data_IF_540373182696
#
_entry.id   IF_540373182696
#
_cell.length_a   1.000
_cell.length_b   1.000
_cell.length_c   1.000
_cell.angle_alpha   90.00
_cell.angle_beta   90.00
_cell.angle_gamma   90.00
#
_symmetry.space_group_name_H-M   'P 1'
#
loop_
_entity.id
_entity.type
_entity.pdbx_description
1 polymer ?
#
# COMPACT_ATOMS: atom_id res chain seq x y z
N UNK A 1 23.98 -19.28 39.17
CA UNK A 1 24.15 -18.01 39.78
C UNK A 1 23.69 -17.11 38.72
N UNK A 2 22.44 -16.08 38.93
CA UNK A 2 21.58 -16.18 39.49
C UNK A 2 20.00 -15.03 38.82
N UNK A 3 18.90 -16.46 39.13
CA UNK A 3 17.86 -15.22 38.91
C UNK A 3 17.21 -15.04 39.71
N UNK A 4 16.67 -13.73 39.70
CA UNK A 4 15.73 -12.90 40.07
C UNK A 4 14.19 -12.99 39.70
N UNK A 5 13.39 -13.38 40.34
CA UNK A 5 11.96 -13.73 40.54
C UNK A 5 11.10 -11.92 41.16
N UNK A 6 10.11 -11.90 40.01
CA UNK A 6 9.38 -10.98 40.95
C UNK A 6 8.00 -11.75 40.83
N UNK A 7 7.98 -11.91 42.58
CA UNK A 7 6.62 -12.75 42.71
C UNK A 7 5.63 -11.61 42.66
N UNK A 8 4.13 -12.23 42.58
CA UNK A 8 2.61 -11.73 42.70
C UNK A 8 2.48 -10.78 44.05
N UNK A 9 1.45 -10.32 43.71
CA UNK A 9 0.53 -9.54 44.90
C UNK A 9 -0.58 -9.58 44.20
N UNK A 10 -1.65 -10.73 44.71
CA UNK A 10 -3.07 -10.76 44.88
C UNK A 10 -4.20 -9.49 45.81
N UNK A 11 -5.16 -9.55 45.38
CA UNK A 11 -6.15 -8.39 46.23
C UNK A 11 -7.22 -8.23 46.13
N UNK A 12 -8.18 -8.99 45.96
CA UNK A 12 -9.61 -9.17 45.90
C UNK A 12 -10.02 -8.21 47.71
N UNK A 13 -11.31 -7.51 47.57
CA UNK A 13 -12.51 -8.00 47.07
C UNK A 13 -13.43 -6.33 47.41
N UNK A 14 -14.36 -6.21 47.27
CA UNK A 14 -15.24 -5.36 47.38
C UNK A 14 -16.65 -5.15 46.59
N UNK A 15 -17.23 -5.71 46.87
CA UNK A 15 -18.60 -5.65 46.38
C UNK A 15 -19.77 -4.49 46.83
N UNK A 16 -20.88 -3.94 45.99
CA UNK A 16 -21.77 -2.97 46.43
C UNK A 16 -22.45 -3.44 44.94
N UNK A 17 -24.05 -3.86 45.59
CA UNK A 17 -25.08 -4.26 44.87
C UNK A 17 -25.74 -2.25 44.84
N UNK A 18 -26.61 -1.87 43.53
CA UNK A 18 -27.41 -1.30 43.31
C UNK A 18 -28.27 -1.83 42.32
N UNK A 19 -29.74 -2.16 42.82
CA UNK A 19 -30.86 -2.69 41.98
C UNK A 19 -31.24 -1.19 41.03
N UNK A 20 -31.31 -0.95 40.57
CA UNK A 20 -32.16 -0.03 39.23
C UNK A 20 -32.97 -0.69 37.97
N UNK A 21 -34.21 -0.99 38.58
CA UNK A 21 -35.70 -0.56 38.01
C UNK A 21 -35.37 0.41 36.37
N UNK A 22 -35.41 0.22 35.19
CA UNK A 22 -36.30 0.62 34.20
C UNK A 22 -35.48 0.35 32.93
N UNK A 23 -36.24 -0.01 32.60
CA UNK A 23 -37.93 0.65 31.61
C UNK A 23 -37.56 0.15 30.32
N UNK A 24 -38.81 -0.78 29.28
CA UNK A 24 -38.91 -0.86 28.46
C UNK A 24 -38.70 -0.11 27.13
N UNK A 25 -38.34 0.06 26.07
CA UNK A 25 -38.57 0.65 24.88
C UNK A 25 -38.40 0.04 23.70
N UNK A 26 -38.90 -1.20 22.57
CA UNK A 26 -38.64 -1.60 21.67
C UNK A 26 -39.03 -0.36 20.26
N UNK A 27 -38.03 -0.53 19.97
CA UNK A 27 -37.73 -0.01 18.58
C UNK A 27 -36.90 -1.11 17.50
N UNK A 28 -37.73 -1.15 16.45
CA UNK A 28 -37.15 -2.16 15.50
C UNK A 28 -36.33 -1.71 14.45
N UNK A 29 -35.32 -1.86 14.18
CA UNK A 29 -34.93 -1.39 12.88
C UNK A 29 -34.60 -2.95 12.40
N UNK A 30 -35.08 -3.43 11.43
CA UNK A 30 -34.64 -4.74 10.02
C UNK A 30 -33.65 -4.27 9.93
N UNK A 31 -32.29 -4.68 10.01
CA UNK A 31 -31.03 -4.60 9.63
C UNK A 31 -31.35 -6.64 8.33
N UNK A 32 -31.27 -5.92 7.46
CA UNK A 32 -31.33 -7.03 6.40
C UNK A 32 -29.75 -7.40 6.23
N UNK A 33 -29.12 -7.86 6.99
CA UNK A 33 -27.71 -8.44 6.56
C UNK A 33 -27.68 -9.31 5.33
N UNK A 34 -27.26 -8.91 4.30
CA UNK A 34 -26.95 -9.78 2.92
C UNK A 34 -25.52 -10.38 3.34
N UNK A 35 -25.41 -11.57 4.08
CA UNK A 35 -24.30 -12.46 4.19
C UNK A 35 -23.72 -12.74 2.97
N UNK A 36 -23.05 -12.28 2.54
CA UNK A 36 -22.38 -12.60 1.16
C UNK A 36 -21.52 -14.25 1.58
N UNK A 37 -22.43 -15.16 1.54
CA UNK A 37 -21.50 -16.70 1.52
C UNK A 37 -21.23 -17.07 0.27
N UNK A 38 -19.62 -16.89 0.27
CA UNK A 38 -18.79 -17.04 -0.70
C UNK A 38 -18.82 -19.09 -0.67
N UNK A 39 -19.70 -19.40 -1.49
CA UNK A 39 -19.65 -20.87 -1.99
C UNK A 39 -18.58 -21.44 -2.74
N UNK A 40 -17.53 -22.10 -2.57
CA UNK A 40 -16.65 -22.67 -3.33
C UNK A 40 -17.16 -23.42 -4.19
N UNK A 41 -17.94 -23.05 -5.53
CA UNK A 41 -17.98 -23.33 -6.41
C UNK A 41 -17.02 -23.55 -7.12
N UNK A 42 -16.39 -25.39 -7.25
CA UNK A 42 -15.43 -25.11 -8.74
C UNK A 42 -16.22 -25.16 -9.51
N UNK A 43 -15.35 -24.67 -10.89
CA UNK A 43 -16.21 -25.08 -12.15
C UNK A 43 -16.53 -26.60 -12.88
N UNK A 44 -17.36 -27.43 -12.58
CA UNK A 44 -17.44 -28.78 -13.35
C UNK A 44 -16.65 -28.11 -14.63
N UNK A 45 -16.40 -28.98 -15.71
CA UNK A 45 -15.60 -28.81 -16.95
C UNK A 45 -16.93 -29.87 -17.54
N UNK A 46 -17.77 -29.28 -18.21
CA UNK A 46 -19.02 -29.54 -19.16
C UNK A 46 -18.44 -29.08 -20.27
N UNK A 47 -18.08 -30.00 -21.33
CA UNK A 47 -17.61 -30.04 -22.70
C UNK A 47 -19.07 -29.42 -23.64
N UNK A 48 -19.07 -28.52 -23.91
CA UNK A 48 -20.38 -27.81 -24.97
C UNK A 48 -19.53 -27.46 -26.22
N UNK A 49 -19.64 -28.43 -27.28
CA UNK A 49 -19.52 -28.17 -28.89
C UNK A 49 -20.25 -26.72 -29.17
N UNK A 50 -19.69 -26.39 -30.13
CA UNK A 50 -20.48 -25.53 -31.46
C UNK A 50 -21.36 -24.18 -31.25
N UNK A 51 -20.33 -23.35 -30.90
CA UNK A 51 -21.15 -22.23 -31.73
C UNK A 51 -20.11 -21.28 -32.86
N UNK A 52 -21.19 -20.92 -33.69
CA UNK A 52 -19.49 -19.86 -34.65
C UNK A 52 -19.66 -18.47 -33.88
N UNK A 53 -18.82 -18.44 -34.00
CA UNK A 53 -17.66 -17.15 -34.05
C UNK A 53 -18.14 -15.42 -33.93
N UNK A 54 -18.45 -15.29 -33.17
CA UNK A 54 -18.05 -13.68 -33.07
C UNK A 54 -16.98 -13.56 -32.42
N UNK A 55 -15.58 -13.91 -33.14
CA UNK A 55 -14.15 -13.59 -32.38
C UNK A 55 -14.49 -11.42 -32.22
N UNK A 56 -14.54 -10.93 -31.30
CA UNK A 56 -14.83 -10.10 -30.79
C UNK A 56 -13.60 -9.64 -30.60
N UNK A 57 -12.63 -8.83 -31.80
CA UNK A 57 -10.72 -8.59 -31.24
C UNK A 57 -11.06 -7.73 -29.96
N UNK A 58 -9.95 -8.04 -29.19
CA UNK A 58 -9.76 -7.43 -27.83
C UNK A 58 -9.32 -6.15 -28.04
N UNK A 59 -10.06 -5.26 -27.62
CA UNK A 59 -9.78 -3.76 -28.24
C UNK A 59 -8.54 -3.18 -27.14
N UNK A 60 -7.67 -3.69 -26.54
CA UNK A 60 -6.92 -3.65 -25.64
C UNK A 60 -5.64 -3.69 -26.31
N UNK A 61 -5.22 -4.02 -27.94
CA UNK A 61 -4.15 -4.14 -28.25
C UNK A 61 -3.71 -2.95 -28.35
N UNK A 62 -2.73 -2.19 -27.45
CA UNK A 62 -1.70 -0.82 -27.90
C UNK A 62 -2.00 -0.08 -26.59
N UNK A 63 -2.85 -0.23 -25.82
CA UNK A 63 -2.99 0.75 -24.24
C UNK A 63 -1.98 0.28 -23.58
N UNK A 64 -1.21 1.30 -23.08
CA UNK A 64 -0.01 0.39 -21.58
C UNK A 64 -0.79 0.31 -20.89
N UNK A 65 0.01 -0.12 -19.46
CA UNK A 65 -0.89 -0.19 -18.46
C UNK A 65 -0.44 1.12 -17.23
N UNK A 66 -0.67 1.68 -16.67
CA UNK A 66 -0.22 2.81 -16.05
C UNK A 66 0.07 2.58 -14.50
N UNK A 67 0.92 2.34 -14.07
CA UNK A 67 1.47 1.83 -12.86
C UNK A 67 2.24 2.75 -12.04
N UNK A 68 1.21 3.23 -10.88
CA UNK A 68 1.82 4.74 -9.71
C UNK A 68 2.71 3.57 -8.52
N UNK A 69 4.29 3.95 -8.16
CA UNK A 69 4.44 3.11 -7.59
C UNK A 69 5.14 4.10 -6.32
N UNK A 70 4.38 4.26 -5.47
CA UNK A 70 5.16 5.47 -4.24
C UNK A 70 5.81 4.55 -3.06
N UNK A 71 6.65 5.67 -2.87
CA UNK A 71 7.49 5.51 -1.09
C UNK A 71 7.03 6.51 -0.56
N UNK A 72 7.15 6.38 0.82
CA UNK A 72 7.33 7.35 2.00
C UNK A 72 8.74 8.08 2.28
N UNK A 73 8.89 9.07 2.78
CA UNK A 73 9.80 10.10 2.74
C UNK A 73 9.49 10.96 4.01
N UNK A 74 10.19 11.13 5.26
CA UNK A 74 10.36 11.64 6.15
C UNK A 74 10.87 13.36 5.91
N UNK A 75 10.77 13.61 4.23
CA UNK A 75 11.54 15.43 4.39
C UNK A 75 10.67 16.23 4.64
N UNK A 76 10.39 16.71 5.94
CA UNK A 76 10.13 17.95 6.66
C UNK A 76 11.25 18.36 7.51
N UNK A 77 12.29 19.09 7.01
CA UNK A 77 13.17 19.66 7.50
C UNK A 77 13.86 21.30 6.58
N UNK A 78 13.34 21.60 5.61
CA UNK A 78 13.49 22.84 4.68
C UNK A 78 12.12 24.06 5.16
N UNK A 79 10.88 23.76 5.69
CA UNK A 79 10.20 24.51 5.58
C UNK A 79 9.66 25.11 6.80
N UNK A 80 10.71 24.89 7.39
CA UNK A 80 10.67 25.83 8.79
C UNK A 80 11.13 27.45 8.55
N UNK A 81 10.11 28.39 7.73
CA UNK A 81 10.27 29.82 7.74
C UNK A 81 9.75 29.52 9.78
N UNK A 82 11.09 30.35 9.85
CA UNK A 82 11.31 31.20 11.57
C UNK A 82 10.66 32.23 10.91
N UNK A 83 9.65 32.36 11.13
CA UNK A 83 8.37 33.35 11.40
C UNK A 83 9.30 34.91 11.47
N UNK A 84 9.24 35.56 10.67
CA UNK A 84 9.59 36.62 10.15
C UNK A 84 9.77 38.16 11.09
N UNK A 85 8.83 37.33 12.07
CA UNK A 85 8.10 38.46 13.38
C UNK A 85 9.42 38.22 14.45
N UNK A 86 10.48 37.90 13.96
CA UNK A 86 11.47 37.95 15.24
C UNK A 86 12.58 38.86 14.40
N UNK A 87 12.69 39.56 13.45
CA UNK A 87 13.54 40.31 12.34
C UNK A 87 13.69 41.62 12.51
N UNK A 88 12.26 42.35 13.11
CA UNK A 88 12.15 43.39 13.31
C UNK A 88 12.35 44.01 14.84
N UNK A 89 13.26 44.07 15.38
CA UNK A 89 13.51 44.34 17.01
C UNK A 89 15.08 45.17 16.77
N UNK A 90 15.09 46.56 15.86
CA UNK A 90 16.15 47.45 16.11
C UNK A 90 16.12 47.85 17.35
N UNK A 91 16.73 46.89 18.77
CA UNK A 91 16.71 47.67 20.27
C UNK A 91 18.21 47.00 20.41
N UNK A 92 19.56 48.32 20.26
CA UNK A 92 20.28 48.00 21.15
C UNK A 92 20.58 48.05 22.44
N UNK A 93 20.63 46.71 22.71
CA UNK A 93 21.21 46.09 24.33
C UNK A 93 21.88 45.06 24.01
N UNK A 94 22.91 45.29 24.85
CA UNK A 94 23.68 44.10 25.05
C UNK A 94 22.93 42.77 25.62
N UNK A 95 22.34 42.34 25.03
CA UNK A 95 22.27 40.72 25.51
C UNK A 95 22.86 40.01 25.69
N UNK A 96 23.29 39.29 26.60
CA UNK A 96 24.26 37.97 26.78
C UNK A 96 23.62 36.73 26.37
N UNK A 97 24.62 36.19 25.29
CA UNK A 97 24.01 34.99 25.23
C UNK A 97 23.35 33.46 25.44
N UNK A 98 22.54 34.02 25.67
CA UNK A 98 21.31 32.23 26.20
C UNK A 98 20.67 31.82 25.25
N UNK A 99 21.46 30.72 24.78
CA UNK A 99 20.93 29.86 23.60
C UNK A 99 19.39 29.39 24.03
N UNK A 100 18.60 30.18 23.13
CA UNK A 100 17.13 30.11 23.89
C UNK A 100 16.78 28.47 23.55
N UNK A 101 16.22 27.74 24.48
CA UNK A 101 15.96 26.52 24.83
C UNK A 101 15.29 26.02 23.29
N UNK A 102 14.25 26.73 22.98
CA UNK A 102 13.08 26.71 21.38
C UNK A 102 14.58 26.44 20.05
N UNK A 103 15.04 27.21 20.11
CA UNK A 103 16.54 27.32 18.99
C UNK A 103 17.33 25.69 19.46
N UNK A 104 17.36 25.59 20.29
CA UNK A 104 18.13 23.82 20.29
C UNK A 104 16.57 22.86 20.40
N UNK A 105 16.01 22.74 20.84
CA UNK A 105 14.89 21.96 20.24
C UNK A 105 14.51 22.16 18.93
N UNK A 106 14.47 23.11 17.76
CA UNK A 106 14.22 22.74 16.72
C UNK A 106 15.62 22.40 15.99
N UNK A 107 17.23 22.29 16.23
CA UNK A 107 17.88 21.71 16.08
C UNK A 107 18.20 20.36 16.18
N UNK A 108 17.89 20.22 17.12
CA UNK A 108 17.51 18.78 17.38
C UNK A 108 16.76 17.74 17.11
N UNK A 109 15.34 18.43 16.65
CA UNK A 109 14.09 18.18 15.76
C UNK A 109 15.00 17.94 14.41
N UNK A 110 15.31 18.40 14.23
CA UNK A 110 16.08 19.28 12.57
C UNK A 110 16.67 17.80 12.27
N UNK A 111 17.81 17.58 13.08
CA UNK A 111 18.95 16.57 12.96
C UNK A 111 18.18 15.09 12.94
N UNK A 112 17.14 14.75 13.91
CA UNK A 112 16.21 13.46 14.61
C UNK A 112 15.48 13.15 13.05
N UNK A 113 14.86 13.99 12.33
CA UNK A 113 14.26 13.21 11.34
C UNK A 113 15.16 13.83 10.18
N UNK A 114 16.00 14.57 9.65
CA UNK A 114 16.85 14.01 8.69
C UNK A 114 17.88 13.14 8.60
N UNK A 115 17.73 12.15 9.89
CA UNK A 115 18.24 10.84 10.21
C UNK A 115 17.47 9.49 9.43
N UNK A 116 16.28 9.79 10.33
CA UNK A 116 14.84 9.17 9.97
C UNK A 116 14.38 9.40 7.96
N UNK A 117 14.94 10.35 7.31
CA UNK A 117 14.68 10.63 5.79
C UNK A 117 15.58 9.48 5.39
N UNK A 118 17.37 9.58 6.18
CA UNK A 118 18.63 8.93 5.27
C UNK A 118 18.52 7.31 5.62
N UNK A 119 17.62 7.12 6.60
CA UNK A 119 17.12 5.55 7.06
C UNK A 119 15.87 4.76 6.38
N UNK A 120 14.79 5.55 5.91
CA UNK A 120 13.69 4.98 4.92
C UNK A 120 14.36 4.67 3.87
N UNK A 121 14.13 3.21 3.85
CA UNK A 121 14.27 2.46 2.77
C UNK A 121 13.57 2.33 1.50
N UNK A 122 12.42 3.32 1.33
CA UNK A 122 11.30 3.31 0.48
C UNK A 122 11.89 4.57 -0.53
N UNK A 123 12.09 5.52 0.40
CA UNK A 123 12.70 6.82 -0.18
C UNK A 123 14.09 6.57 -0.60
N UNK A 124 15.21 6.11 -0.53
CA UNK A 124 16.40 5.47 -1.19
C UNK A 124 16.21 4.31 -2.21
N UNK A 125 15.45 3.37 -2.19
CA UNK A 125 14.81 3.39 -3.66
C UNK A 125 14.45 3.85 -4.92
N UNK A 126 13.28 4.72 -4.49
CA UNK A 126 12.86 5.95 -5.38
C UNK A 126 13.70 6.35 -5.87
N UNK A 127 14.26 7.25 -4.70
CA UNK A 127 14.93 8.98 -4.94
C UNK A 127 16.58 8.46 -5.50
N UNK A 128 16.97 7.35 -4.87
CA UNK A 128 18.87 6.86 -4.66
C UNK A 128 18.97 7.36 -3.23
N UNK A 129 20.22 8.20 -3.86
CA UNK A 129 21.50 8.82 -2.21
C UNK A 129 20.58 10.00 -1.91
N UNK A 130 20.98 9.74 -0.42
CA UNK A 130 20.34 11.25 0.26
C UNK A 130 20.81 12.06 -0.34
N UNK A 131 20.02 13.38 -0.99
CA UNK A 131 20.19 14.44 -1.37
C UNK A 131 19.02 15.63 -0.37
N UNK A 132 20.11 16.81 0.05
CA UNK A 132 19.48 17.64 0.80
C UNK A 132 18.09 18.31 0.44
N UNK A 133 17.90 18.55 -1.32
CA UNK A 133 17.15 19.35 -2.01
C UNK A 133 16.05 17.61 -2.00
N UNK A 134 14.99 18.69 -3.12
CA UNK A 134 13.56 17.29 -3.24
C UNK A 134 14.04 17.29 -4.32
N UNK A 135 14.33 16.08 -4.86
CA UNK A 135 14.70 15.36 -5.91
C UNK A 135 13.85 15.67 -7.12
N UNK A 136 14.41 16.53 -8.27
CA UNK A 136 13.59 17.03 -9.26
C UNK A 136 13.53 15.05 -10.34
N UNK A 137 14.66 14.62 -10.08
CA UNK A 137 13.88 13.34 -10.33
C UNK A 137 14.32 12.16 -9.40
N UNK A 138 13.29 11.36 -9.87
CA UNK A 138 12.96 9.88 -9.05
C UNK A 138 14.20 9.02 -9.97
N UNK A 139 15.35 8.70 -8.98
CA UNK A 139 16.59 7.91 -9.98
C UNK A 139 17.31 6.71 -9.05
N UNK A 140 16.45 6.31 -7.82
CA UNK A 140 16.26 5.16 -7.15
C UNK A 140 16.38 3.71 -7.68
N UNK A 141 17.27 2.84 -7.13
CA UNK A 141 17.95 1.45 -7.81
C UNK A 141 16.19 0.74 -8.11
N UNK A 142 15.43 0.92 -8.00
CA UNK A 142 14.23 0.61 -7.95
C UNK A 142 13.32 0.92 -9.40
N UNK A 143 13.20 2.67 -9.41
CA UNK A 143 13.07 3.70 -10.60
C UNK A 143 13.58 2.42 -11.61
N UNK A 144 15.11 3.01 -11.65
CA UNK A 144 15.66 2.30 -12.93
C UNK A 144 15.79 1.31 -13.41
N UNK A 145 15.46 0.09 -12.53
CA UNK A 145 14.69 -1.29 -12.94
C UNK A 145 13.55 -1.46 -13.31
N UNK A 146 12.94 -0.89 -13.02
CA UNK A 146 11.46 -1.15 -13.42
C UNK A 146 11.69 -0.32 -14.93
N UNK A 147 11.93 0.85 -14.88
CA UNK A 147 12.29 1.19 -16.42
C UNK A 147 12.88 0.74 -17.38
N UNK A 148 13.98 -0.17 -17.18
CA UNK A 148 14.83 -1.20 -18.13
C UNK A 148 13.88 -2.18 -18.13
N UNK A 149 12.99 -2.77 -17.45
CA UNK A 149 12.09 -4.01 -17.92
C UNK A 149 11.48 -3.74 -18.99
N UNK A 150 10.89 -2.64 -18.61
CA UNK A 150 9.88 -2.26 -20.01
C UNK A 150 10.44 -1.54 -21.18
N UNK A 151 11.51 -1.71 -21.10
CA UNK A 151 12.54 -1.23 -22.53
C UNK A 151 12.82 -2.66 -23.32
N UNK A 152 13.23 -3.61 -22.51
CA UNK A 152 13.61 -5.20 -23.22
C UNK A 152 12.40 -5.54 -24.18
N UNK A 153 10.77 -5.16 -24.29
CA UNK A 153 9.71 -5.90 -24.25
C UNK A 153 9.53 -5.11 -26.25
N UNK A 154 10.30 -4.10 -26.40
CA UNK A 154 10.11 -3.67 -27.94
C UNK A 154 11.41 -3.82 -29.00
N UNK A 155 12.17 -4.71 -28.07
CA UNK A 155 13.42 -5.10 -29.16
C UNK A 155 12.96 -6.53 -29.73
N UNK A 156 12.30 -6.95 -30.69
CA UNK A 156 12.46 -8.20 -31.36
C UNK A 156 13.99 -8.86 -31.39
N UNK A 157 14.40 -9.30 -30.38
CA UNK A 157 16.16 -10.12 -30.18
C UNK A 157 16.09 -11.10 -29.51
N UNK A 158 15.98 -12.07 -29.02
CA UNK A 158 16.60 -13.18 -28.70
C UNK A 158 17.10 -13.65 -26.95
N UNK A 159 16.42 -12.79 -26.28
CA UNK A 159 16.87 -13.14 -24.40
C UNK A 159 15.69 -13.75 -24.28
N UNK A 160 15.70 -15.33 -24.51
CA UNK A 160 15.06 -16.16 -23.18
C UNK A 160 15.72 -15.53 -22.08
N UNK A 161 14.58 -15.53 -21.31
CA UNK A 161 14.36 -15.26 -19.56
C UNK A 161 14.06 -16.42 -19.56
N UNK A 162 15.25 -17.87 -18.98
CA UNK A 162 15.22 -19.10 -18.15
C UNK A 162 14.63 -18.78 -17.21
N UNK A 163 12.97 -18.19 -16.33
CA UNK A 163 13.19 -18.73 -14.98
C UNK A 163 12.27 -20.09 -15.11
N UNK A 164 13.20 -20.97 -14.72
CA UNK A 164 12.83 -22.48 -15.01
C UNK A 164 12.15 -22.37 -13.60
N UNK A 165 11.21 -22.47 -13.72
CA UNK A 165 9.95 -23.14 -12.67
C UNK A 165 9.39 -24.87 -12.85
N UNK A 166 9.73 -25.51 -11.80
CA UNK A 166 9.19 -26.98 -12.37
C UNK A 166 7.80 -27.24 -12.12
N UNK A 167 7.13 -27.51 -13.76
CA UNK A 167 5.93 -28.03 -14.12
C UNK A 167 4.66 -27.58 -13.41
N UNK A 168 3.80 -26.72 -13.81
CA UNK A 168 2.57 -26.84 -13.83
C UNK A 168 1.52 -26.59 -15.11
N UNK A 169 1.53 -27.14 -16.15
CA UNK A 169 1.58 -26.84 -17.70
C UNK A 169 0.17 -26.07 -17.51
N UNK A 170 0.59 -24.65 -18.26
CA UNK A 170 -0.46 -24.17 -18.68
C UNK A 170 0.17 -23.09 -19.50
N UNK A 171 0.33 -23.27 -20.76
CA UNK A 171 0.58 -22.46 -22.45
C UNK A 171 -0.18 -21.37 -22.14
N UNK A 172 0.75 -20.20 -21.46
CA UNK A 172 -0.13 -18.85 -21.74
C UNK A 172 0.92 -17.79 -22.46
N UNK A 173 0.66 -17.73 -23.85
CA UNK A 173 1.64 -17.08 -24.47
C UNK A 173 0.88 -15.70 -24.47
N UNK A 174 0.81 -15.34 -23.56
CA UNK A 174 0.09 -13.96 -23.14
C UNK A 174 1.72 -12.88 -22.94
N UNK A 175 1.42 -12.54 -24.10
CA UNK A 175 2.51 -11.11 -24.09
C UNK A 175 2.03 -10.02 -23.03
N UNK A 176 3.45 -9.84 -21.88
CA UNK A 176 2.93 -8.76 -20.84
C UNK A 176 2.85 -7.49 -21.83
N UNK A 177 1.85 -6.76 -20.93
CA UNK A 177 1.49 -5.62 -21.75
C UNK A 177 2.49 -4.86 -21.27
N UNK A 178 2.84 -3.76 -22.13
CA UNK A 178 3.69 -2.90 -21.76
C UNK A 178 3.40 -1.97 -20.50
N UNK A 179 4.23 -1.44 -19.56
CA UNK A 179 3.92 -1.09 -18.49
C UNK A 179 4.73 0.51 -17.93
N UNK A 180 3.20 1.67 -18.18
CA UNK A 180 4.24 2.66 -18.24
C UNK A 180 4.24 3.38 -16.26
N UNK A 181 5.15 3.10 -16.07
CA UNK A 181 5.73 3.44 -14.72
C UNK A 181 5.90 4.97 -13.86
N UNK A 182 4.62 5.13 -13.43
CA UNK A 182 4.76 6.66 -12.40
C UNK A 182 5.54 6.21 -11.27
N UNK A 183 6.40 7.19 -10.76
CA UNK A 183 6.93 7.43 -9.30
C UNK A 183 6.46 8.58 -8.47
N UNK A 184 6.20 8.23 -7.26
CA UNK A 184 6.04 9.70 -6.48
C UNK A 184 6.57 9.44 -4.49
N UNK A 185 6.97 10.34 -4.10
CA UNK A 185 7.34 9.84 -3.03
C UNK A 185 6.38 10.29 -2.09
N UNK A 186 5.99 10.23 -1.14
CA UNK A 186 5.03 10.81 -0.24
C UNK A 186 5.16 11.13 1.32
N UNK A 187 5.13 12.17 1.95
CA UNK A 187 5.10 12.18 3.27
C UNK A 187 4.75 11.50 3.97
N UNK A 188 5.20 11.41 5.22
CA UNK A 188 4.70 11.01 6.15
C UNK A 188 3.92 11.09 7.80
N UNK A 189 3.13 12.05 6.66
CA UNK A 189 1.75 13.23 7.58
C UNK A 189 0.64 11.97 7.46
N UNK A 190 -0.28 12.42 8.23
CA UNK A 190 -1.94 12.23 7.98
C UNK A 190 -2.17 12.98 6.71
N UNK A 191 -3.02 12.59 5.87
CA UNK A 191 -3.57 12.70 5.10
C UNK A 191 -2.50 12.63 3.61
N UNK A 192 -1.57 12.55 3.89
CA UNK A 192 -0.19 12.83 2.84
C UNK A 192 -0.37 12.27 0.98
N UNK A 193 -1.35 11.47 1.27
CA UNK A 193 -1.85 11.02 0.05
C UNK A 193 -3.05 11.20 -0.71
N UNK A 194 -3.69 12.07 0.01
CA UNK A 194 -5.08 13.13 -0.64
C UNK A 194 -4.70 13.86 -1.86
N UNK A 195 -3.50 14.26 -2.45
CA UNK A 195 -3.55 14.55 -3.70
C UNK A 195 -2.91 14.00 -5.05
N UNK A 196 -3.05 12.07 -4.69
CA UNK A 196 -2.67 11.08 -5.49
C UNK A 196 -4.22 10.91 -6.19
N UNK A 197 -4.04 11.47 -7.48
CA UNK A 197 -4.95 11.44 -8.67
C UNK A 197 -4.84 9.71 -9.21
N UNK A 198 -5.69 8.75 -7.98
CA UNK A 198 -5.16 7.28 -8.01
C UNK A 198 -6.11 6.79 -9.59
N UNK A 199 -7.14 7.68 -9.91
CA UNK A 199 -8.28 7.07 -11.20
C UNK A 199 -7.46 6.95 -11.88
N UNK A 200 -6.58 8.22 -12.18
CA UNK A 200 -5.57 7.87 -13.56
C UNK A 200 -4.49 6.77 -13.81
N UNK A 201 -4.69 6.22 -12.74
CA UNK A 201 -3.50 4.12 -12.71
C UNK A 201 -4.39 3.23 -12.55
N UNK A 202 -3.84 2.07 -13.59
CA UNK A 202 -4.92 1.34 -13.69
C UNK A 202 -4.32 0.44 -11.99
N UNK A 203 -3.01 0.43 -11.69
CA UNK A 203 -2.55 -0.40 -10.53
C UNK A 203 -1.60 0.96 -9.90
N UNK A 204 -2.03 0.39 -8.54
CA UNK A 204 -1.23 1.13 -7.51
C UNK A 204 -0.69 0.90 -6.72
N UNK A 205 1.24 0.45 -6.28
CA UNK A 205 2.06 0.35 -5.42
C UNK A 205 2.42 1.11 -4.74
N UNK A 206 2.21 1.14 -3.34
CA UNK A 206 2.71 1.83 -2.06
C UNK A 206 3.90 0.71 -1.25
N UNK A 207 5.01 1.48 -1.58
CA UNK A 207 6.08 1.17 -0.26
C UNK A 207 5.77 1.77 0.54
N UNK A 208 6.32 0.69 1.81
CA UNK A 208 6.52 1.59 3.05
C UNK A 208 7.79 0.51 3.93
N UNK A 209 8.31 0.99 4.78
CA UNK A 209 8.79 0.49 5.51
C UNK A 209 8.24 -0.76 6.47
N UNK A 210 8.62 -1.92 6.54
CA UNK A 210 7.94 -3.29 7.27
C UNK A 210 8.67 -2.55 8.88
N UNK A 211 7.61 -3.35 10.04
CA UNK A 211 8.36 -3.37 11.47
C UNK A 211 8.74 -4.94 11.85
N UNK A 212 10.21 -4.63 11.76
CA UNK A 212 10.75 -5.14 12.87
C UNK A 212 10.44 -6.50 12.94
N UNK A 213 10.96 -7.66 12.73
CA UNK A 213 12.32 -8.04 12.88
C UNK A 213 12.77 -8.76 11.91
N UNK A 214 12.69 -9.16 10.79
CA UNK A 214 13.10 -9.72 9.83
C UNK A 214 13.65 -9.00 8.34
N UNK A 215 14.65 -9.23 8.13
CA UNK A 215 15.59 -8.66 7.27
C UNK A 215 15.37 -9.54 5.53
N UNK A 216 14.61 -10.71 5.50
CA UNK A 216 14.29 -12.10 4.44
C UNK A 216 13.08 -12.22 4.08
N UNK A 217 12.47 -10.74 4.29
CA UNK A 217 10.74 -10.98 3.93
C UNK A 217 10.12 -9.31 3.31
N UNK A 218 9.72 -9.47 2.54
CA UNK A 218 8.61 -8.48 1.78
C UNK A 218 7.26 -8.60 2.34
N UNK A 219 6.55 -8.00 2.61
CA UNK A 219 5.26 -8.23 3.41
C UNK A 219 3.79 -8.01 2.58
N UNK A 220 2.93 -8.39 2.30
CA UNK A 220 1.96 -7.39 0.99
C UNK A 220 0.82 -7.63 2.18
N UNK A 221 0.29 -6.02 2.28
CA UNK A 221 -0.80 -6.14 2.69
C UNK A 221 -2.26 -6.53 1.72
N UNK A 222 -3.15 -7.60 2.39
CA UNK A 222 -4.14 -7.67 1.94
C UNK A 222 -5.80 -7.20 2.32
N UNK A 223 -5.24 -5.99 3.29
CA UNK A 223 -6.56 -4.79 3.39
C UNK A 223 -6.02 -4.01 4.55
N UNK A 224 -6.87 -3.10 4.71
CA UNK A 224 -6.51 -1.87 5.48
C UNK A 224 -7.43 -1.63 6.53
N UNK A 225 -7.22 -1.14 7.66
CA UNK A 225 -8.20 -1.07 8.64
C UNK A 225 -8.56 0.46 8.72
N UNK A 226 -9.89 0.72 8.57
CA UNK A 226 -10.39 2.37 8.69
C UNK A 226 -10.13 2.45 9.98
N UNK A 227 -8.62 2.99 10.24
CA UNK A 227 -8.24 3.68 11.55
C UNK A 227 -7.14 4.02 11.38
N UNK A 228 -6.70 5.05 12.16
CA UNK A 228 -5.00 5.61 12.08
C UNK A 228 -5.20 5.63 14.08
N UNK A 229 -3.99 4.82 14.05
CA UNK A 229 -2.91 5.19 15.59
C UNK A 229 -3.06 6.41 16.21
N UNK A 230 -3.28 6.52 17.47
CA UNK A 230 -3.14 7.61 18.27
C UNK A 230 -1.91 8.22 18.53
N UNK A 231 -0.84 7.87 17.86
CA UNK A 231 0.59 8.16 17.69
C UNK A 231 0.31 9.36 16.77
N UNK A 232 1.83 10.22 17.12
CA UNK A 232 1.59 11.46 15.92
C UNK A 232 2.72 10.86 14.43
N UNK A 233 2.16 11.72 13.61
CA UNK A 233 3.15 11.59 12.65
C UNK A 233 4.41 12.34 12.45
N UNK A 234 4.59 12.69 11.22
CA UNK A 234 6.10 13.49 11.25
C UNK A 234 6.50 15.02 11.85
N UNK A 235 5.09 15.55 11.61
CA UNK A 235 4.52 16.72 12.11
C UNK A 235 4.23 16.67 13.69
N UNK A 236 4.41 15.92 14.26
CA UNK A 236 4.09 15.73 15.96
C UNK A 236 2.36 15.61 15.70
N UNK A 237 1.38 15.50 14.74
CA UNK A 237 0.22 16.13 14.78
C UNK A 237 -0.79 14.47 14.81
N UNK A 238 -1.62 14.61 16.07
CA UNK A 238 -2.62 13.29 16.21
C UNK A 238 -3.87 13.80 15.50
N UNK A 239 -3.82 12.67 14.34
CA UNK A 239 -5.23 13.26 13.32
C UNK A 239 -6.54 12.12 13.79
N UNK A 240 -7.79 12.27 13.41
CA UNK A 240 -8.81 11.23 13.40
C UNK A 240 -9.04 9.84 13.73
N UNK A 241 -8.75 9.07 14.92
CA UNK A 241 -8.95 7.74 14.62
C UNK A 241 -9.57 7.04 14.20
N UNK A 242 -10.71 7.59 13.36
CA UNK A 242 -11.46 6.89 12.20
C UNK A 242 -10.84 7.81 11.00
N UNK A 243 -10.73 7.03 9.32
CA UNK A 243 -10.44 7.58 8.18
C UNK A 243 -11.94 7.90 7.78
N UNK A 244 -12.51 7.43 7.25
CA UNK A 244 -14.20 7.38 7.08
C UNK A 244 -14.82 6.59 8.02
N UNK A 245 -15.96 7.70 8.22
CA UNK A 245 -17.50 7.46 9.31
C UNK A 245 -18.30 6.37 8.57
N UNK A 246 -18.16 6.07 7.10
CA UNK A 246 -19.21 5.51 6.49
C UNK A 246 -18.13 3.93 5.76
N UNK A 247 -17.27 3.58 6.26
CA UNK A 247 -16.82 2.71 5.59
C UNK A 247 -17.03 1.61 6.46
N UNK A 248 -16.45 0.36 6.48
CA UNK A 248 -16.50 -0.95 6.93
C UNK A 248 -14.87 -0.54 7.91
N UNK A 249 -14.97 -1.51 9.09
CA UNK A 249 -13.66 -1.20 9.80
C UNK A 249 -12.84 -1.96 8.79
N UNK A 250 -12.84 -2.68 8.21
CA UNK A 250 -11.90 -3.53 7.14
C UNK A 250 -12.00 -3.39 6.16
N UNK A 251 -11.41 -3.14 5.10
CA UNK A 251 -11.49 -2.24 3.30
C UNK A 251 -10.62 -4.00 2.67
N UNK A 252 -11.31 -4.34 2.15
CA UNK A 252 -10.33 -5.59 1.46
C UNK A 252 -11.14 -5.09 -0.25
N UNK A 253 -10.32 -5.29 -1.16
CA UNK A 253 -10.39 -5.33 -2.48
C UNK A 253 -10.52 -6.68 -3.31
N UNK A 254 -11.45 -7.49 -3.96
CA UNK A 254 -11.45 -8.68 -4.44
C UNK A 254 -9.85 -8.99 -5.28
N UNK A 255 -9.43 -8.27 -5.73
CA UNK A 255 -8.52 -8.50 -6.94
C UNK A 255 -7.06 -8.18 -6.41
N UNK A 256 -6.80 -7.16 -5.26
CA UNK A 256 -6.18 -6.77 -4.71
C UNK A 256 -5.54 -8.09 -3.70
N UNK A 257 -6.61 -8.54 -2.74
CA UNK A 257 -6.44 -9.40 -1.84
C UNK A 257 -6.26 -10.59 -2.31
N UNK A 258 -6.64 -11.34 -3.58
CA UNK A 258 -6.54 -12.38 -4.56
C UNK A 258 -4.87 -12.28 -5.20
N UNK A 259 -4.65 -11.20 -6.06
CA UNK A 259 -3.19 -11.28 -6.22
C UNK A 259 -2.09 -11.10 -4.69
N UNK A 260 -2.62 -10.75 -3.71
CA UNK A 260 -1.54 -10.57 -2.45
C UNK A 260 -1.37 -12.31 -1.98
N UNK A 261 -2.50 -12.81 -1.99
CA UNK A 261 -2.61 -13.87 -1.41
C UNK A 261 -1.57 -15.25 -2.48
N UNK A 262 -1.90 -15.18 -3.85
CA UNK A 262 -1.56 -15.69 -4.72
C UNK A 262 0.18 -15.88 -4.76
N UNK A 263 0.65 -15.28 -3.98
CA UNK A 263 1.91 -14.95 -3.82
C UNK A 263 2.75 -15.11 -2.29
N UNK A 264 1.79 -15.40 -1.65
CA UNK A 264 2.56 -16.11 -0.36
C UNK A 264 3.11 -16.71 -0.56
N UNK A 265 4.31 -16.86 -0.10
CA UNK A 265 5.15 -17.95 0.67
C UNK A 265 6.35 -17.96 -1.05
N UNK A 266 5.77 -17.63 -2.07
CA UNK A 266 6.95 -17.03 -3.22
C UNK A 266 8.29 -16.23 -2.74
N UNK A 267 9.21 -16.63 -3.36
CA UNK A 267 10.99 -16.10 -3.25
C UNK A 267 11.12 -15.35 -4.07
N UNK A 268 11.48 -14.25 -4.04
CA UNK A 268 12.02 -13.59 -5.20
C UNK A 268 13.51 -13.34 -4.82
N UNK A 269 14.40 -13.50 -5.37
CA UNK A 269 15.21 -13.22 -5.34
C UNK A 269 16.05 -14.06 -3.83
N UNK A 270 16.08 -13.58 -2.47
CA UNK A 270 16.81 -14.17 -0.99
C UNK A 270 15.69 -13.66 -0.23
N UNK A 271 14.11 -13.10 -1.18
CA UNK A 271 12.91 -12.66 -0.14
C UNK A 271 12.02 -13.03 -0.50
N UNK A 272 11.57 -13.60 1.02
CA UNK A 272 10.28 -14.21 1.16
C UNK A 272 8.91 -13.33 1.21
N UNK A 273 7.99 -13.51 0.45
CA UNK A 273 7.05 -12.39 0.27
C UNK A 273 5.86 -13.35 1.47
N UNK A 274 5.38 -12.62 2.01
CA UNK A 274 4.43 -12.77 2.83
C UNK A 274 3.62 -12.34 3.40
N UNK A 275 2.09 -12.98 3.09
CA UNK A 275 0.78 -11.97 3.03
C UNK A 275 0.58 -11.75 4.99
N UNK A 276 -0.19 -10.74 4.74
CA UNK A 276 -0.26 -10.07 5.73
C UNK A 276 -1.97 -9.18 6.07
N UNK A 277 -2.44 -9.90 7.11
CA UNK A 277 -3.98 -9.16 7.15
C UNK A 277 -3.71 -7.74 8.01
N UNK A 278 -4.69 -6.96 7.57
CA UNK A 278 -5.21 -5.56 8.32
C UNK A 278 -5.26 -6.07 9.97
N UNK A 279 -4.48 -5.42 10.49
CA UNK A 279 -4.08 -5.25 11.95
C UNK A 279 -3.87 -3.99 12.52
N UNK A 280 -4.18 -4.01 14.21
CA UNK A 280 -4.03 -2.70 14.40
C UNK A 280 -2.94 -2.22 15.03
N UNK A 281 -1.89 -2.94 14.74
CA UNK A 281 -0.48 -2.57 14.97
C UNK A 281 0.26 -2.18 13.87
N UNK A 282 -0.95 -1.96 12.71
CA UNK A 282 -0.54 -1.36 11.41
C UNK A 282 -1.43 -0.61 11.20
N UNK A 283 -1.80 0.54 11.72
CA UNK A 283 -2.72 1.66 11.52
C UNK A 283 -2.18 2.79 11.75
N UNK A 284 -0.73 2.79 11.36
CA UNK A 284 0.06 4.47 11.01
C UNK A 284 -0.39 4.71 9.11
N UNK A 285 0.29 5.49 9.04
CA UNK A 285 0.10 6.57 7.68
C UNK A 285 0.33 5.70 6.74
N UNK A 286 0.77 4.55 6.49
CA UNK A 286 1.17 3.30 5.98
C UNK A 286 -0.57 3.20 5.68
N UNK A 287 -1.13 2.38 6.47
CA UNK A 287 -2.27 1.99 6.80
C UNK A 287 -3.53 2.86 5.77
N UNK A 288 -3.37 4.04 6.32
CA UNK A 288 -4.17 5.63 5.58
C UNK A 288 -4.18 5.11 4.47
N UNK A 289 -3.10 5.41 3.66
CA UNK A 289 -2.56 4.85 2.39
C UNK A 289 -3.18 4.01 1.53
N UNK A 290 -3.16 2.78 2.51
CA UNK A 290 -3.66 1.75 1.56
C UNK A 290 -5.26 1.83 1.70
N UNK A 291 -5.46 1.63 2.82
CA UNK A 291 -6.74 2.32 2.87
C UNK A 291 -8.09 2.82 1.49
N UNK A 292 -7.37 4.03 1.80
CA UNK A 292 -8.03 4.86 0.46
C UNK A 292 -7.64 4.32 -0.92
N UNK A 293 -6.74 3.65 -1.14
CA UNK A 293 -6.35 3.52 -2.57
C UNK A 293 -7.34 2.25 -2.48
N UNK A 294 -7.63 1.76 -1.84
CA UNK A 294 -8.35 0.30 -1.71
C UNK A 294 -9.74 0.42 -1.66
N UNK A 295 -10.06 1.82 -0.95
CA UNK A 295 -11.67 2.72 -1.28
C UNK A 295 -12.00 3.14 -2.69
N UNK A 296 -10.46 3.24 -3.00
CA UNK A 296 -11.00 3.68 -4.41
C UNK A 296 -11.00 2.71 -5.81
N UNK A 297 -10.62 1.62 -5.57
CA UNK A 297 -10.13 0.31 -6.57
C UNK A 297 -11.50 -0.14 -6.48
N UNK A 298 -12.27 -0.21 -4.87
CA UNK A 298 -13.68 -0.25 -4.99
C UNK A 298 -14.86 0.81 -5.39
N UNK A 299 -14.85 1.71 -5.55
CA UNK A 299 -15.54 2.18 -6.00
C UNK A 299 -15.09 2.44 -7.62
N UNK A 300 -14.22 2.25 -8.48
CA UNK A 300 -13.92 2.09 -9.64
C UNK A 300 -14.63 0.90 -10.19
N UNK A 301 -14.68 -0.21 -9.27
CA UNK A 301 -15.34 -1.71 -9.87
C UNK A 301 -16.50 -1.20 -9.66
N UNK A 302 -16.83 -0.89 -8.75
CA UNK A 302 -18.92 -0.51 -9.08
C UNK A 302 -19.03 0.35 -9.76
N UNK A 303 -18.09 1.42 -9.97
CA UNK A 303 -18.36 2.15 -11.38
C UNK A 303 -18.44 1.84 -12.91
N UNK A 304 -18.21 0.82 -13.26
CA UNK A 304 -17.55 0.00 -14.51
C UNK A 304 -18.91 -0.34 -15.55
N UNK A 305 -20.11 -0.40 -14.45
CA UNK A 305 -21.24 -0.54 -15.53
C UNK A 305 -21.88 0.76 -15.56
N UNK A 306 -21.00 1.86 -15.41
CA UNK A 306 -21.72 3.04 -16.03
C UNK A 306 -20.98 3.38 -17.29
N UNK A 307 -20.98 3.53 -18.78
CA UNK A 307 -20.26 4.04 -19.72
C UNK A 307 -19.54 5.41 -19.50
N UNK A 308 -19.88 6.18 -18.20
CA UNK A 308 -19.23 7.47 -17.52
C UNK A 308 -18.17 7.69 -16.59
N UNK A 309 -17.80 6.04 -16.42
CA UNK A 309 -16.96 5.88 -15.04
C UNK A 309 -15.42 6.39 -15.46
N UNK A 310 -14.52 7.36 -15.24
CA UNK A 310 -13.11 8.10 -15.73
C UNK A 310 -12.40 7.08 -14.73
N UNK A 311 -12.46 6.09 -13.66
CA UNK A 311 -11.52 5.55 -12.84
C UNK A 311 -10.95 4.55 -13.83
N UNK A 312 -9.67 4.17 -14.01
CA UNK A 312 -9.26 2.48 -14.03
C UNK A 312 -8.44 1.73 -13.56
N UNK A 313 -8.58 2.11 -11.60
CA UNK A 313 -7.82 1.84 -11.14
C UNK A 313 -8.77 0.04 -10.93
N UNK A 314 -7.26 -0.91 -11.27
CA UNK A 314 -8.31 -2.35 -11.20
C UNK A 314 -7.48 -2.76 -9.74
N UNK A 315 -5.88 -2.18 -9.11
CA UNK A 315 -6.36 -2.85 -8.03
C UNK A 315 -4.67 -1.90 -7.32
N UNK A 316 -5.16 -1.72 -5.64
CA UNK A 316 -4.02 -1.50 -4.97
C UNK A 316 -3.66 -1.99 -4.27
N UNK A 317 -2.29 -2.10 -3.98
CA UNK A 317 -1.13 -2.56 -3.08
C UNK A 317 -0.75 -1.84 -1.75
N UNK A 318 -0.33 -2.37 -0.78
CA UNK A 318 0.48 -2.06 0.26
C UNK A 318 1.76 -2.91 0.43
N UNK A 319 3.22 -2.80 0.51
CA UNK A 319 4.05 -3.65 0.37
C UNK A 319 5.05 -3.23 1.42
N UNK A 320 5.24 -3.67 2.58
CA UNK A 320 5.91 -3.25 3.64
C UNK A 320 7.67 -3.76 3.28
N UNK A 321 8.33 -3.11 3.38
CA UNK A 321 9.97 -3.90 2.72
C UNK A 321 11.55 -3.56 4.48
N UNK A 322 11.77 -4.87 3.88
CA UNK A 322 12.80 -4.58 5.32
C UNK A 322 13.79 -3.36 5.37
N UNK A 323 14.47 -3.25 6.12
CA UNK A 323 15.83 -2.49 6.30
C UNK A 323 16.54 -3.40 5.11
N UNK A 324 17.30 -2.64 4.80
CA UNK A 324 18.67 -3.65 3.97
C UNK A 324 19.59 -4.10 5.38
N UNK A 325 20.22 -5.13 5.13
CA UNK A 325 21.34 -5.44 5.85
C UNK A 325 22.04 -4.97 5.76
N UNK A 326 23.17 -5.01 6.94
CA UNK A 326 23.78 -4.00 7.38
C UNK A 326 24.83 -3.61 6.41
N UNK A 327 25.12 -4.45 5.20
CA UNK A 327 25.91 -3.53 4.17
C UNK A 327 25.52 -2.55 3.36
N UNK A 328 24.48 -2.11 3.61
CA UNK A 328 23.94 -0.87 2.78
C UNK A 328 23.30 -1.65 1.62
N UNK A 329 23.30 -2.36 1.26
CA UNK A 329 23.16 -2.48 -0.56
C UNK A 329 21.65 -3.20 -0.60
N UNK A 330 21.06 -2.20 -1.18
CA UNK A 330 19.63 -1.84 -1.31
C UNK A 330 19.64 -2.96 -3.09
N UNK A 331 20.60 -3.56 -3.56
CA UNK A 331 20.62 -4.41 -4.63
C UNK A 331 19.74 -5.59 -5.06
N UNK A 332 20.00 -6.46 -3.66
CA UNK A 332 19.03 -7.53 -3.88
C UNK A 332 17.84 -7.18 -3.39
N UNK A 333 17.26 -6.25 -2.67
CA UNK A 333 15.87 -6.20 -2.39
C UNK A 333 15.05 -4.97 -3.11
N UNK A 334 16.01 -4.61 -4.45
CA UNK A 334 15.45 -3.79 -5.47
C UNK A 334 15.27 -4.46 -6.72
N UNK A 335 15.88 -5.45 -6.67
CA UNK A 335 15.22 -6.66 -7.65
C UNK A 335 14.22 -7.80 -7.42
N UNK A 336 14.37 -8.13 -6.25
CA UNK A 336 12.91 -9.08 -5.36
C UNK A 336 11.89 -8.26 -5.60
N UNK A 337 12.27 -6.78 -5.65
CA UNK A 337 10.87 -5.77 -5.55
C UNK A 337 10.31 -5.28 -7.12
N UNK A 338 11.67 -5.53 -8.11
CA UNK A 338 11.24 -5.06 -9.25
C UNK A 338 10.12 -6.50 -10.10
N UNK A 339 10.57 -7.74 -9.46
CA UNK A 339 10.25 -8.74 -9.71
C UNK A 339 8.58 -8.44 -8.94
N UNK A 340 8.46 -8.26 -7.79
CA UNK A 340 6.96 -8.64 -7.06
C UNK A 340 6.68 -7.63 -7.77
N UNK A 341 6.84 -6.23 -7.91
CA UNK A 341 5.67 -5.43 -8.24
C UNK A 341 5.45 -5.47 -10.15
N UNK A 342 6.27 -5.98 -11.05
CA UNK A 342 5.88 -6.46 -12.41
C UNK A 342 4.73 -7.93 -12.32
N UNK A 343 4.81 -8.96 -11.13
CA UNK A 343 3.99 -9.93 -10.63
C UNK A 343 2.39 -9.40 -10.08
N UNK A 344 2.89 -8.35 -9.66
CA UNK A 344 1.72 -7.47 -8.62
C UNK A 344 0.71 -7.05 -10.05
N UNK A 345 1.40 -6.21 -10.78
CA UNK A 345 0.60 -5.42 -11.94
C UNK A 345 -0.02 -6.81 -12.66
N UNK A 346 0.50 -7.65 -13.86
CA UNK A 346 -0.04 -8.57 -14.32
C UNK A 346 -0.91 -9.29 -13.83
N UNK A 347 -0.51 -10.03 -12.89
CA UNK A 347 -1.86 -10.78 -12.04
C UNK A 347 -3.50 -9.75 -11.71
N UNK A 348 -2.76 -8.47 -11.19
CA UNK A 348 -4.30 -8.12 -11.50
C UNK A 348 -4.64 -7.51 -12.69
N UNK A 349 -4.02 -7.75 -13.57
CA UNK A 349 -4.83 -7.50 -15.08
C UNK A 349 -5.63 -9.14 -15.12
N UNK A 350 -4.77 -10.33 -15.34
CA UNK A 350 -5.71 -11.17 -15.21
C UNK A 350 -6.91 -11.13 -14.15
N UNK A 351 -6.55 -11.34 -12.85
CA UNK A 351 -8.05 -11.44 -11.84
C UNK A 351 -9.34 -10.13 -11.99
N UNK A 352 -8.77 -8.97 -12.64
CA UNK A 352 -9.57 -7.70 -12.93
C UNK A 352 -10.28 -8.72 -14.12
N UNK A 353 -9.57 -9.48 -15.58
CA UNK A 353 -10.19 -9.47 -16.62
C UNK A 353 -11.13 -10.62 -16.37
N UNK A 354 -10.75 -11.23 -15.67
CA UNK A 354 -11.50 -12.81 -15.19
C UNK A 354 -12.59 -12.39 -14.53
N UNK A 355 -12.65 -11.50 -13.50
CA UNK A 355 -13.85 -10.93 -12.56
C UNK A 355 -14.91 -10.36 -13.61
N UNK A 356 -14.33 -9.19 -14.74
CA UNK A 356 -15.29 -8.60 -15.54
C UNK A 356 -16.07 -9.98 -15.99
N UNK A 357 -15.91 -10.54 -16.39
CA UNK A 357 -15.89 -11.69 -17.39
C UNK A 357 -17.03 -12.69 -16.50
N UNK A 358 -16.71 -12.95 -15.51
CA UNK A 358 -18.14 -13.87 -14.71
C UNK A 358 -19.07 -12.44 -14.04
N UNK A 359 -18.59 -11.37 -14.00
CA UNK A 359 -20.05 -10.61 -13.69
C UNK A 359 -20.76 -10.21 -14.97
N UNK A 360 -20.33 -10.46 -16.24
CA UNK A 360 -21.47 -10.31 -17.49
C UNK A 360 -21.95 -11.54 -17.79
N UNK A 361 -21.37 -13.00 -17.36
CA UNK A 361 -22.34 -14.09 -17.11
C UNK A 361 -23.48 -14.23 -16.75
N UNK A 362 -23.10 -13.60 -15.77
CA UNK A 362 -24.35 -13.50 -14.21
C UNK A 362 -25.28 -12.38 -14.68
N UNK A 363 -25.07 -11.85 -15.02
CA UNK A 363 -25.93 -10.33 -15.77
C UNK A 363 -27.18 -11.47 -17.17
N UNK A 364 -26.12 -11.69 -17.59
CA UNK A 364 -26.93 -12.53 -18.79
C UNK A 364 -28.07 -14.01 -18.11
N UNK A 365 -27.68 -14.54 -17.23
CA UNK A 365 -27.98 -15.42 -16.72
C UNK A 365 -29.21 -14.80 -15.58
N UNK A 366 -29.72 -14.24 -15.08
CA UNK A 366 -30.40 -13.33 -14.25
C UNK A 366 -31.77 -12.95 -15.36
N UNK A 367 -31.21 -12.60 -16.32
CA UNK A 367 -32.51 -11.36 -17.02
C UNK A 367 -33.29 -12.44 -18.26
N UNK A 368 -33.41 -13.79 -18.27
CA UNK A 368 -34.23 -14.47 -18.53
C UNK A 368 -34.99 -15.51 -17.38
#
# INVERSE_FOLDING_TARGET
TDRRAWGSAVGSSGSAAVLGRSGSLRAGIGLLRMSWCLCECRPRRGSLEGGPGAQGRPQHAGQRVRVLVTGFNDWRHLDVEVPASEAGGTGHGPATAEDSPLKTAAVLRRERNLLRSKENPSSRLLVGDAVEETPVELRGLLVKRLRASNSSVGGGGGAKQVLSQPEAHGNFDHVPAAMDFSFQVLPTLWGGSYSLDRGFFDVVVHLGLGVYDSFDKILVECGALNRRSRTEDARGSIANPIIDPTAPEVVHHYVSSRVARSLDGTILDSFRVQTINARHENSYVCNETHFRSLQAAIAAASSQSSASSSSRLKAAFFVHIPYPLDSGDYGPLSEALRALVATLVERSLEYAAAAAAASTVAIATSGG
#
